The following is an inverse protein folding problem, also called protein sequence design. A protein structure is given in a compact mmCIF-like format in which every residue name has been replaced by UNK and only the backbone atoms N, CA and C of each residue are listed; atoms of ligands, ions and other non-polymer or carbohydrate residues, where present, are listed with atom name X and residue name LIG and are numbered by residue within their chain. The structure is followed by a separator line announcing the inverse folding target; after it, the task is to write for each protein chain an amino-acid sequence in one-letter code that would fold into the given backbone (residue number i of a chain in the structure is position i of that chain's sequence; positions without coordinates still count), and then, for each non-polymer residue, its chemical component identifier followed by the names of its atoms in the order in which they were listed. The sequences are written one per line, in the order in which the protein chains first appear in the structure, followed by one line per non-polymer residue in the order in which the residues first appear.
data_IF_964266989121
#
_entry.id   IF_964266989121
#
_cell.length_a   1.000
_cell.length_b   1.000
_cell.length_c   1.000
_cell.angle_alpha   90.00
_cell.angle_beta   90.00
_cell.angle_gamma   90.00
#
_symmetry.space_group_name_H-M   'P 1'
#
loop_
_entity.id
_entity.type
_entity.pdbx_description
1 polymer ?
#
# COMPACT_ATOMS: atom_id res chain seq x y z
N UNK A 1 25.00 11.31 7.75
CA UNK A 1 24.21 11.87 7.89
C UNK A 1 24.42 13.47 6.91
N UNK A 2 23.75 13.74 6.50
CA UNK A 2 24.25 15.11 5.98
C UNK A 2 23.24 16.44 6.65
N UNK A 3 23.86 17.28 6.68
CA UNK A 3 24.16 18.94 6.80
C UNK A 3 23.01 19.32 6.16
N UNK A 4 22.18 20.48 7.14
CA UNK A 4 21.14 21.12 6.13
C UNK A 4 21.97 21.73 5.11
N UNK A 5 23.21 22.42 5.50
CA UNK A 5 23.56 23.01 4.17
C UNK A 5 23.86 22.41 2.88
N UNK A 6 24.50 20.65 3.08
CA UNK A 6 24.47 19.80 2.22
C UNK A 6 23.24 19.28 1.47
N UNK A 7 21.94 19.43 2.00
CA UNK A 7 20.59 19.48 1.84
C UNK A 7 20.47 20.61 1.08
N UNK A 8 20.65 21.47 1.44
CA UNK A 8 19.90 22.85 0.31
C UNK A 8 20.83 22.89 -0.86
N UNK A 9 22.53 22.34 -0.89
CA UNK A 9 23.17 21.87 -2.07
C UNK A 9 22.26 21.13 -2.75
N UNK A 10 22.21 19.96 -2.84
CA UNK A 10 20.88 18.44 -3.30
C UNK A 10 19.64 19.36 -3.55
N UNK A 11 18.79 19.95 -2.60
CA UNK A 11 18.13 20.98 -3.08
C UNK A 11 18.27 21.80 -4.57
N UNK A 12 19.17 22.56 -4.33
CA UNK A 12 19.17 23.43 -5.36
C UNK A 12 19.29 22.99 -6.87
N UNK A 13 20.22 21.53 -6.97
CA UNK A 13 20.61 20.82 -8.01
C UNK A 13 19.21 20.13 -8.70
N UNK A 14 18.91 19.71 -7.59
CA UNK A 14 17.11 18.77 -8.10
C UNK A 14 16.32 19.70 -9.06
N UNK A 15 16.26 21.03 -8.37
CA UNK A 15 15.32 22.04 -8.14
C UNK A 15 15.88 22.92 -9.96
N UNK A 16 17.16 23.06 -10.23
CA UNK A 16 17.82 23.54 -11.38
C UNK A 16 17.79 22.28 -12.28
N UNK A 17 17.48 21.28 -12.56
CA UNK A 17 17.82 20.00 -13.60
C UNK A 17 16.58 19.83 -14.43
N UNK A 18 17.47 20.22 -15.75
CA UNK A 18 17.04 20.33 -17.02
C UNK A 18 16.57 21.91 -16.81
N UNK A 19 16.60 22.78 -16.88
CA UNK A 19 16.36 23.58 -16.76
C UNK A 19 16.94 24.93 -16.90
N UNK A 20 17.94 25.69 -17.78
CA UNK A 20 18.52 26.89 -18.14
C UNK A 20 18.22 28.22 -17.40
N UNK A 21 19.71 28.64 -16.43
CA UNK A 21 19.52 29.98 -15.88
C UNK A 21 19.86 30.07 -14.58
N UNK A 22 19.63 31.09 -13.98
CA UNK A 22 20.49 30.79 -12.61
C UNK A 22 19.39 29.75 -11.70
N UNK A 23 20.11 29.77 -10.52
CA UNK A 23 19.58 28.25 -9.80
C UNK A 23 18.51 28.88 -9.07
N UNK A 24 17.51 28.70 -9.18
CA UNK A 24 16.19 28.40 -8.56
C UNK A 24 16.32 28.58 -6.98
N UNK A 25 15.63 29.40 -6.72
CA UNK A 25 15.06 29.81 -4.70
C UNK A 25 14.54 28.87 -4.50
N UNK A 26 15.13 27.75 -3.36
CA UNK A 26 14.81 27.13 -2.60
C UNK A 26 14.27 27.03 -1.41
N UNK A 27 13.23 26.49 -1.11
CA UNK A 27 12.95 26.53 0.03
C UNK A 27 13.27 25.20 1.47
N UNK A 28 13.43 24.92 2.16
CA UNK A 28 13.60 23.48 2.98
C UNK A 28 12.70 23.31 4.59
N UNK A 29 12.11 22.65 5.13
CA UNK A 29 11.59 21.90 5.57
C UNK A 29 12.41 20.91 6.65
N UNK A 30 13.03 20.63 7.32
CA UNK A 30 13.59 19.95 7.87
C UNK A 30 12.74 19.40 8.92
N UNK A 31 12.99 18.04 9.23
CA UNK A 31 12.24 16.75 9.97
C UNK A 31 12.94 15.93 10.34
N UNK A 32 12.88 15.00 11.09
CA UNK A 32 13.66 14.34 11.42
C UNK A 32 14.47 12.99 10.87
N UNK A 33 13.74 12.74 9.79
CA UNK A 33 14.44 11.45 9.12
C UNK A 33 14.57 12.59 7.55
N UNK A 34 14.92 13.26 7.30
CA UNK A 34 15.67 14.78 6.30
C UNK A 34 14.82 15.64 6.01
N UNK A 35 14.33 16.45 4.42
CA UNK A 35 14.23 17.69 4.69
C UNK A 35 13.50 17.58 3.47
N UNK A 36 11.65 18.33 3.58
CA UNK A 36 11.54 18.78 1.90
C UNK A 36 11.85 19.78 1.31
N UNK A 37 12.19 19.80 0.34
CA UNK A 37 12.48 20.88 -0.35
C UNK A 37 11.03 21.04 -1.77
N UNK A 38 11.35 22.74 -1.60
CA UNK A 38 10.50 23.13 -2.64
C UNK A 38 10.56 24.56 -3.19
N UNK A 39 10.38 24.54 -4.40
CA UNK A 39 11.40 26.15 -5.06
C UNK A 39 9.99 26.68 -4.61
N UNK A 40 11.17 27.96 -4.90
CA UNK A 40 9.65 29.41 -4.53
C UNK A 40 8.96 29.72 -5.77
N UNK A 41 7.71 29.96 -5.55
CA UNK A 41 7.28 30.66 -6.78
C UNK A 41 7.89 31.91 -7.49
N UNK A 42 8.11 32.03 -8.41
CA UNK A 42 8.30 34.00 -9.33
C UNK A 42 7.40 34.44 -8.33
N UNK A 43 7.15 35.49 -7.85
CA UNK A 43 6.66 36.21 -7.89
C UNK A 43 5.72 36.74 -9.22
N UNK A 44 4.91 36.80 -9.15
CA UNK A 44 4.03 37.41 -10.08
C UNK A 44 4.15 38.56 -10.41
N UNK A 45 4.65 39.44 -11.40
CA UNK A 45 4.88 40.67 -11.91
C UNK A 45 3.61 41.16 -11.76
N UNK A 46 3.48 42.74 -10.67
CA UNK A 46 2.12 43.11 -10.74
C UNK A 46 1.88 43.74 -12.33
N UNK A 47 0.70 43.19 -12.74
CA UNK A 47 -0.02 43.58 -13.80
C UNK A 47 -1.07 44.70 -13.55
N UNK A 48 -1.24 45.74 -14.75
CA UNK A 48 -2.43 46.43 -13.80
C UNK A 48 -3.94 46.32 -14.75
N UNK A 49 -3.82 44.47 -15.12
CA UNK A 49 -5.42 43.86 -15.42
C UNK A 49 -5.61 43.02 -14.36
N UNK A 50 -6.57 42.04 -14.99
CA UNK A 50 -7.39 40.95 -14.27
C UNK A 50 -6.06 39.97 -13.76
N UNK A 51 -5.96 39.13 -12.71
CA UNK A 51 -4.84 38.59 -12.49
C UNK A 51 -4.82 37.49 -13.46
N UNK A 52 -3.90 36.64 -14.16
CA UNK A 52 -3.55 36.24 -14.90
C UNK A 52 -3.72 34.57 -14.38
N UNK A 53 -4.10 33.38 -14.53
CA UNK A 53 -3.93 32.35 -14.16
C UNK A 53 -2.55 31.78 -13.86
N UNK A 54 -1.78 30.74 -13.19
CA UNK A 54 -0.90 31.01 -12.88
C UNK A 54 -0.51 29.79 -14.32
N UNK A 55 0.90 30.00 -14.36
CA UNK A 55 1.39 29.25 -16.14
C UNK A 55 2.01 28.25 -16.04
N UNK A 56 2.04 27.48 -14.70
CA UNK A 56 2.04 25.87 -14.14
C UNK A 56 1.30 25.48 -13.18
N UNK A 57 0.79 24.44 -12.98
CA UNK A 57 -0.20 23.63 -11.78
C UNK A 57 0.77 22.47 -11.30
N UNK A 58 0.53 22.71 -10.18
CA UNK A 58 1.58 21.51 -9.15
C UNK A 58 3.19 21.82 -9.86
N UNK A 59 3.77 22.01 -8.23
CA UNK A 59 5.08 22.59 -8.08
C UNK A 59 5.27 20.98 -7.12
N UNK A 60 6.31 20.19 -8.35
CA UNK A 60 6.65 18.70 -7.62
C UNK A 60 7.45 19.06 -6.00
N UNK A 61 7.29 18.39 -5.29
CA UNK A 61 8.52 18.58 -4.19
C UNK A 61 9.05 17.37 -4.20
N UNK A 62 10.10 18.01 -3.41
CA UNK A 62 11.29 16.49 -2.84
C UNK A 62 11.63 16.10 -1.47
N UNK A 63 11.87 14.98 -1.27
CA UNK A 63 12.36 14.46 -0.01
C UNK A 63 13.58 14.13 -0.07
N UNK A 64 14.52 14.91 0.12
CA UNK A 64 16.29 14.60 1.10
C UNK A 64 16.06 13.67 2.27
N UNK A 65 16.87 12.52 2.00
CA UNK A 65 17.06 11.52 3.08
C UNK A 65 18.39 12.18 3.75
N UNK A 66 18.11 12.14 5.26
CA UNK A 66 19.57 12.47 6.42
C UNK A 66 20.35 11.81 6.05
N UNK A 67 20.00 10.49 6.14
CA UNK A 67 21.09 9.08 6.29
C UNK A 67 21.56 9.19 4.96
N UNK A 68 21.11 9.21 3.87
CA UNK A 68 21.75 8.47 2.76
C UNK A 68 21.30 10.01 1.58
N UNK A 69 21.18 11.48 1.91
CA UNK A 69 20.94 12.13 0.81
C UNK A 69 20.57 12.14 -0.55
N UNK A 70 19.63 10.67 -0.54
CA UNK A 70 19.12 10.11 -1.91
C UNK A 70 17.74 11.30 -1.86
N UNK A 71 17.07 11.97 -2.78
CA UNK A 71 16.15 12.52 -3.65
C UNK A 71 15.23 11.61 -4.03
N UNK A 72 13.52 11.95 -3.34
CA UNK A 72 12.82 11.40 -3.75
C UNK A 72 11.66 12.39 -4.34
N UNK A 73 10.78 12.31 -5.46
CA UNK A 73 9.89 12.99 -5.69
C UNK A 73 8.24 13.02 -5.08
N UNK A 74 7.59 14.04 -4.87
CA UNK A 74 6.76 13.65 -4.40
C UNK A 74 5.55 14.78 -4.37
N UNK A 75 4.08 14.38 -5.08
CA UNK A 75 2.82 15.41 -4.99
C UNK A 75 3.63 16.93 -3.93
N UNK A 76 2.28 17.88 -4.98
CA UNK A 76 1.88 19.17 -4.70
C UNK A 76 1.61 19.26 -2.86
N UNK A 77 1.60 18.77 -2.04
CA UNK A 77 1.10 18.61 -0.91
C UNK A 77 1.82 19.21 0.70
N UNK A 78 1.28 19.66 1.55
CA UNK A 78 1.81 20.49 2.60
C UNK A 78 3.37 19.55 3.01
N UNK A 79 4.09 20.35 3.29
CA UNK A 79 5.89 19.68 4.05
C UNK A 79 5.33 18.84 5.00
N UNK A 80 4.75 19.01 5.68
CA UNK A 80 4.47 18.01 6.88
C UNK A 80 3.69 17.04 6.89
N UNK A 81 2.63 16.82 5.77
CA UNK A 81 1.99 16.02 5.13
C UNK A 81 3.29 14.58 4.26
N UNK A 82 3.94 15.36 3.66
CA UNK A 82 5.06 15.10 2.95
C UNK A 82 6.33 14.06 3.82
N UNK A 83 6.55 14.66 4.96
CA UNK A 83 7.12 14.57 6.15
C UNK A 83 6.93 13.00 6.94
N UNK A 84 5.69 13.00 6.79
CA UNK A 84 4.72 12.49 8.04
C UNK A 84 4.55 11.04 7.05
N UNK A 85 4.25 10.87 5.24
CA UNK A 85 4.29 10.10 4.68
C UNK A 85 5.23 9.61 4.42
N UNK A 86 6.38 10.31 4.38
CA UNK A 86 7.86 9.54 4.18
C UNK A 86 8.45 8.65 5.38
N UNK A 87 8.13 9.46 6.84
CA UNK A 87 8.26 8.55 7.85
C UNK A 87 7.40 7.41 7.99
N UNK A 88 5.98 7.60 7.70
CA UNK A 88 5.36 6.01 7.36
C UNK A 88 6.30 5.51 6.47
N UNK A 89 6.40 5.66 5.52
CA UNK A 89 7.59 4.71 4.12
C UNK A 89 8.80 4.35 4.88
N UNK A 90 9.23 4.95 5.45
CA UNK A 90 10.47 4.56 5.71
C UNK A 90 10.62 3.57 6.89
N UNK A 91 9.28 3.74 8.02
CA UNK A 91 9.04 2.70 8.73
C UNK A 91 8.79 1.42 8.37
N UNK A 92 7.92 1.75 7.18
CA UNK A 92 7.77 0.21 6.23
C UNK A 92 8.98 -0.37 5.73
N UNK A 93 9.72 0.19 5.39
CA UNK A 93 11.19 -0.24 4.52
C UNK A 93 11.46 -1.05 6.07
N UNK A 94 11.47 -2.57 5.29
CA UNK A 94 11.97 -3.47 6.53
C UNK A 94 10.85 -4.40 6.51
N UNK A 95 9.29 -4.06 6.72
CA UNK A 95 7.82 -4.89 6.53
C UNK A 95 7.75 -5.95 5.30
N UNK A 96 8.15 -5.13 4.12
CA UNK A 96 7.70 -5.74 3.34
C UNK A 96 8.93 -5.69 2.53
N UNK A 97 9.65 -6.85 1.41
CA UNK A 97 10.90 -6.87 0.52
C UNK A 97 10.38 -5.50 -0.91
N UNK A 98 11.29 -5.03 -1.19
CA UNK A 98 11.20 -4.12 -2.46
C UNK A 98 10.35 -3.94 -3.21
N UNK A 99 10.08 -5.61 -3.96
CA UNK A 99 9.86 -5.70 -4.97
C UNK A 99 7.96 -6.00 -4.99
N UNK A 100 7.82 -6.65 -3.75
CA UNK A 100 6.49 -6.62 -3.17
C UNK A 100 5.89 -5.21 -2.80
N UNK A 101 7.01 -4.76 -1.87
CA UNK A 101 6.46 -2.97 -1.33
C UNK A 101 5.70 -2.16 -3.16
N UNK A 102 6.86 -2.44 -3.71
CA UNK A 102 6.95 -1.35 -5.01
C UNK A 102 4.97 -1.96 -5.67
N UNK A 103 4.47 -3.11 -5.51
CA UNK A 103 3.54 -3.85 -6.37
C UNK A 103 2.26 -2.79 -5.05
N UNK A 104 2.29 -3.10 -3.90
CA UNK A 104 1.27 -2.53 -3.23
C UNK A 104 1.51 -1.24 -2.61
N UNK A 105 2.48 -0.36 -3.36
CA UNK A 105 2.59 1.37 -3.29
C UNK A 105 2.01 1.30 -4.69
N UNK A 106 1.81 0.62 -5.95
CA UNK A 106 1.03 1.07 -7.13
C UNK A 106 -0.32 0.36 -7.36
N UNK A 107 -0.79 -0.48 -5.65
CA UNK A 107 -1.84 -0.60 -5.24
C UNK A 107 -2.74 0.07 -4.81
N UNK A 108 -1.48 1.55 -4.02
CA UNK A 108 -2.25 2.42 -3.19
C UNK A 108 -2.02 2.34 -2.27
N UNK A 109 -1.50 1.45 -1.62
CA UNK A 109 -0.99 0.99 -0.46
C UNK A 109 0.03 1.81 0.05
N UNK A 110 -0.09 3.01 1.61
CA UNK A 110 0.59 3.30 2.03
C UNK A 110 0.86 2.98 3.80
N UNK A 111 2.00 2.72 4.56
CA UNK A 111 2.20 2.71 5.99
C UNK A 111 1.61 3.78 6.66
N UNK A 112 0.18 3.01 7.27
CA UNK A 112 -1.18 3.32 8.33
C UNK A 112 -2.06 4.47 7.63
N UNK A 113 -2.06 3.29 6.60
CA UNK A 113 -3.33 3.28 5.42
C UNK A 113 -4.78 2.87 6.15
N UNK A 114 -5.60 3.56 6.37
CA UNK A 114 -7.44 3.21 6.92
C UNK A 114 -8.43 3.53 5.99
N UNK A 115 -8.87 2.18 6.00
CA UNK A 115 -10.32 2.36 4.99
C UNK A 115 -11.06 1.99 5.74
N UNK A 116 -11.11 2.37 7.05
CA UNK A 116 -12.31 1.70 8.27
C UNK A 116 -13.60 2.04 7.81
N UNK A 117 -14.16 3.17 7.33
CA UNK A 117 -15.54 3.62 6.76
C UNK A 117 -15.87 2.68 5.37
N UNK A 118 -14.64 2.33 4.72
CA UNK A 118 -14.88 1.19 3.46
C UNK A 118 -15.49 -0.02 4.33
N UNK A 119 -14.58 -0.86 5.36
CA UNK A 119 -15.04 -1.74 5.48
C UNK A 119 -16.05 -1.57 6.36
N UNK A 120 -16.80 -0.80 7.19
CA UNK A 120 -18.15 -0.67 7.87
C UNK A 120 -18.67 -0.07 6.61
N UNK A 121 -18.93 0.29 5.79
CA UNK A 121 -20.02 0.21 4.64
C UNK A 121 -20.03 -1.13 3.92
N UNK A 122 -18.92 -1.89 3.77
CA UNK A 122 -19.07 -3.03 3.04
C UNK A 122 -19.61 -4.37 3.96
N UNK A 123 -19.45 -4.22 5.55
CA UNK A 123 -19.99 -5.21 6.31
C UNK A 123 -21.06 -5.06 6.34
N UNK A 124 -21.84 -3.94 6.41
CA UNK A 124 -23.69 -3.26 6.84
C UNK A 124 -23.92 -4.23 4.83
N UNK A 125 -23.08 -3.59 3.76
CA UNK A 125 -23.95 -4.36 2.32
C UNK A 125 -24.28 -5.85 2.56
N UNK A 126 -23.25 -6.66 3.01
CA UNK A 126 -22.99 -7.94 2.93
C UNK A 126 -23.18 -8.65 4.39
N UNK A 127 -24.53 -7.81 5.60
CA UNK A 127 -24.56 -8.17 6.52
C UNK A 127 -25.11 -9.42 6.85
N UNK A 128 -26.00 -10.21 5.66
CA UNK A 128 -26.85 -11.50 5.30
C UNK A 128 -25.73 -12.22 4.92
N UNK A 129 -24.77 -12.24 4.02
CA UNK A 129 -23.55 -13.32 3.52
C UNK A 129 -22.91 -13.27 4.79
N UNK A 130 -22.29 -12.43 5.70
CA UNK A 130 -21.52 -12.67 6.69
C UNK A 130 -22.19 -12.82 8.07
N UNK A 131 -23.51 -13.49 7.65
CA UNK A 131 -24.31 -13.48 9.52
C UNK A 131 -23.50 -15.48 9.90
N UNK A 132 -23.04 -15.09 10.77
CA UNK A 132 -22.48 -16.25 11.68
C UNK A 132 -21.01 -16.16 11.38
N UNK A 133 -20.31 -15.53 10.84
CA UNK A 133 -19.10 -14.91 10.51
C UNK A 133 -18.36 -14.14 11.33
N UNK A 134 -18.05 -14.33 12.77
CA UNK A 134 -17.41 -13.39 13.34
C UNK A 134 -15.76 -13.22 12.71
N UNK A 135 -16.41 -11.65 13.03
CA UNK A 135 -14.94 -11.28 12.37
C UNK A 135 -13.43 -11.28 13.34
N UNK A 136 -12.40 -11.91 13.19
CA UNK A 136 -11.67 -11.42 14.31
C UNK A 136 -11.11 -10.43 14.34
N UNK A 137 -10.03 -9.55 15.31
CA UNK A 137 -9.24 -8.62 15.40
C UNK A 137 -8.21 -8.78 14.16
N UNK A 138 -7.52 -9.63 14.25
CA UNK A 138 -6.84 -9.65 13.01
C UNK A 138 -7.28 -9.31 11.52
N UNK A 139 -8.67 -10.27 11.15
CA UNK A 139 -8.92 -10.14 10.07
C UNK A 139 -9.59 -8.41 9.57
N UNK A 140 -10.40 -7.92 10.83
CA UNK A 140 -10.76 -6.22 10.66
C UNK A 140 -9.79 -5.56 10.99
N UNK A 141 -7.75 -5.92 11.22
CA UNK A 141 -7.00 -4.96 11.06
C UNK A 141 -6.34 -4.88 9.52
N UNK A 142 -6.46 -6.18 9.34
CA UNK A 142 -6.18 -6.97 7.91
C UNK A 142 -7.08 -6.07 6.47
N UNK A 143 -7.92 -5.89 6.69
CA UNK A 143 -9.32 -5.20 5.78
C UNK A 143 -9.41 -3.86 6.16
N UNK A 144 -8.95 -3.30 7.05
CA UNK A 144 -8.70 -1.60 7.32
C UNK A 144 -7.43 -1.37 6.63
N UNK A 145 -5.97 -2.09 6.67
CA UNK A 145 -5.04 -1.70 6.29
C UNK A 145 -5.00 -1.71 4.36
N UNK A 146 -5.24 -3.54 4.11
CA UNK A 146 -5.20 -3.54 2.79
C UNK A 146 -6.30 -3.87 2.40
N UNK A 147 -7.50 -3.26 2.61
CA UNK A 147 -8.93 -3.21 2.02
C UNK A 147 -9.01 -2.34 0.46
N UNK A 148 -9.68 -3.05 -0.44
CA UNK A 148 -9.63 -2.37 -1.88
C UNK A 148 -8.40 -2.76 -2.42
N UNK A 149 -7.59 -3.22 -2.33
CA UNK A 149 -6.28 -3.26 -2.95
C UNK A 149 -6.38 -4.23 -3.92
N UNK A 150 -5.88 -4.39 -5.18
CA UNK A 150 -5.36 -5.33 -6.34
C UNK A 150 -4.03 -5.40 -6.20
N UNK A 151 -3.68 -7.03 -5.87
CA UNK A 151 -2.20 -7.31 -5.91
C UNK A 151 -2.46 -8.67 -6.66
N UNK A 152 -1.51 -7.93 -8.20
CA UNK A 152 -1.20 -8.48 -9.17
C UNK A 152 0.00 -9.60 -9.13
N UNK A 153 0.16 -10.77 -9.18
CA UNK A 153 1.30 -11.68 -8.51
C UNK A 153 2.02 -11.52 -10.25
N UNK A 154 3.31 -12.12 -9.20
CA UNK A 154 4.16 -12.02 -10.61
C UNK A 154 4.30 -13.39 -11.64
N UNK A 155 4.07 -13.15 -12.79
CA UNK A 155 4.41 -14.64 -13.96
C UNK A 155 5.52 -15.45 -13.33
N UNK A 156 6.07 -16.38 -13.85
CA UNK A 156 7.14 -16.88 -13.87
C UNK A 156 8.64 -16.09 -14.37
N UNK A 157 8.59 -15.21 -15.00
CA UNK A 157 9.19 -14.35 -15.17
C UNK A 157 9.46 -13.27 -14.69
N UNK A 158 8.82 -12.74 -13.53
CA UNK A 158 8.94 -11.97 -12.36
C UNK A 158 7.92 -10.50 -12.71
N UNK A 159 7.52 -10.95 -14.25
CA UNK A 159 6.61 -9.20 -13.95
C UNK A 159 5.69 -9.62 -13.67
N UNK A 160 4.60 -8.60 -13.09
CA UNK A 160 3.69 -8.20 -12.18
C UNK A 160 2.70 -8.37 -13.42
N UNK A 161 1.67 -8.72 -12.34
CA UNK A 161 0.46 -9.23 -13.38
C UNK A 161 0.39 -10.39 -14.50
N UNK A 162 1.45 -11.30 -14.64
CA UNK A 162 1.42 -12.21 -15.55
C UNK A 162 1.08 -13.54 -14.51
N UNK A 163 0.70 -14.03 -13.33
CA UNK A 163 0.39 -14.83 -12.62
C UNK A 163 -1.59 -14.71 -11.86
N UNK A 164 -2.14 -15.07 -11.31
CA UNK A 164 -2.87 -14.53 -10.78
C UNK A 164 -3.31 -13.88 -9.95
N UNK A 165 -4.77 -12.64 -9.78
CA UNK A 165 -4.23 -11.52 -9.04
C UNK A 165 -5.31 -11.86 -7.79
N UNK A 166 -4.51 -10.96 -7.32
CA UNK A 166 -5.51 -11.28 -5.26
C UNK A 166 -6.10 -9.97 -5.24
N UNK A 167 -7.16 -10.38 -5.03
CA UNK A 167 -8.19 -8.79 -4.68
C UNK A 167 -8.74 -8.98 -3.37
N UNK A 168 -8.34 -7.87 -2.16
CA UNK A 168 -8.38 -7.61 -0.34
C UNK A 168 -9.94 -6.91 -1.04
N UNK A 169 -11.15 -7.39 0.27
CA UNK A 169 -11.94 -6.90 0.84
C UNK A 169 -11.90 -5.52 1.23
N UNK A 170 -12.59 -4.22 0.80
CA UNK A 170 -13.85 -4.50 0.18
C UNK A 170 -13.42 -4.48 -0.87
N UNK A 171 -14.01 -5.18 -1.87
CA UNK A 171 -13.77 -5.27 -3.21
C UNK A 171 -15.33 -4.91 -4.15
N UNK A 172 -15.36 -4.96 -5.52
CA UNK A 172 -16.23 -4.17 -6.12
C UNK A 172 -17.41 -5.37 -6.44
N UNK A 173 -17.22 -6.71 -6.26
CA UNK A 173 -17.69 -7.93 -6.42
C UNK A 173 -18.12 -8.08 -4.96
N UNK A 174 -18.86 -9.21 -5.12
CA UNK A 174 -19.93 -10.12 -3.93
C UNK A 174 -18.81 -10.49 -3.18
N UNK A 175 -18.94 -11.10 -1.53
CA UNK A 175 -18.25 -11.72 -1.03
C UNK A 175 -18.98 -13.43 -0.99
N UNK A 176 -17.68 -14.08 -1.26
CA UNK A 176 -18.47 -15.55 -1.35
C UNK A 176 -17.99 -16.26 0.66
N UNK A 177 -19.00 -16.71 1.11
CA UNK A 177 -18.92 -17.43 2.63
C UNK A 177 -18.78 -18.91 2.85
N UNK A 178 -19.65 -19.60 1.44
CA UNK A 178 -19.50 -21.20 1.77
C UNK A 178 -18.17 -21.53 1.87
N UNK A 179 -17.33 -21.37 1.43
CA UNK A 179 -16.22 -22.30 1.72
C UNK A 179 -15.33 -21.79 3.08
N UNK A 180 -15.47 -20.09 3.48
CA UNK A 180 -15.29 -20.25 4.99
C UNK A 180 -15.90 -20.90 5.99
N UNK A 181 -17.25 -21.26 6.06
CA UNK A 181 -18.04 -22.11 6.47
C UNK A 181 -17.48 -23.98 6.49
N UNK A 182 -17.52 -24.42 5.49
CA UNK A 182 -16.80 -25.24 5.15
C UNK A 182 -15.96 -25.85 5.82
N UNK A 183 -14.58 -24.91 5.28
CA UNK A 183 -13.00 -24.89 6.23
C UNK A 183 -13.27 -25.46 7.93
N UNK A 184 -14.39 -24.18 8.37
CA UNK A 184 -14.55 -24.15 9.89
C UNK A 184 -14.93 -25.66 10.26
N UNK A 185 -15.95 -25.95 9.58
CA UNK A 185 -16.84 -27.65 9.65
C UNK A 185 -15.71 -28.32 9.84
N UNK A 186 -14.60 -28.44 8.71
CA UNK A 186 -13.70 -29.39 8.55
C UNK A 186 -12.69 -29.22 9.38
N UNK A 187 -11.98 -28.38 9.61
CA UNK A 187 -10.76 -28.58 10.42
C UNK A 187 -11.22 -27.57 12.03
N UNK A 188 -12.48 -27.13 11.99
CA UNK A 188 -12.86 -26.83 13.52
C UNK A 188 -12.28 -25.27 13.80
N UNK A 189 -12.13 -24.57 12.64
CA UNK A 189 -11.73 -23.26 12.92
C UNK A 189 -11.54 -22.61 12.25
N UNK A 190 -12.69 -21.37 12.93
CA UNK A 190 -13.18 -20.07 12.63
C UNK A 190 -12.36 -19.36 12.04
N UNK A 191 -12.97 -19.17 10.35
CA UNK A 191 -12.16 -17.91 9.38
C UNK A 191 -13.37 -16.91 9.34
N UNK A 192 -12.72 -15.99 8.65
CA UNK A 192 -13.49 -14.82 8.24
C UNK A 192 -12.74 -14.55 6.86
N UNK A 193 -13.63 -13.82 5.65
CA UNK A 193 -13.33 -13.81 4.24
C UNK A 193 -12.50 -12.47 4.42
N UNK A 194 -11.31 -12.50 3.94
CA UNK A 194 -10.78 -11.41 3.32
C UNK A 194 -10.67 -10.32 1.98
N UNK A 195 -10.67 -11.76 1.07
CA UNK A 195 -10.67 -10.90 -0.62
C UNK A 195 -10.83 -12.35 -1.45
N UNK A 196 -10.35 -12.21 -2.32
CA UNK A 196 -10.54 -13.27 -3.70
C UNK A 196 -9.01 -13.70 -4.08
N UNK A 197 -9.17 -14.26 -4.81
CA UNK A 197 -8.16 -14.77 -5.86
C UNK A 197 -8.21 -15.27 -7.32
N UNK A 198 -7.87 -14.99 -8.19
CA UNK A 198 -8.18 -15.03 -9.45
C UNK A 198 -7.39 -16.86 -10.07
N UNK A 199 -6.81 -17.60 -9.23
CA UNK A 199 -6.41 -19.35 -9.20
C UNK A 199 -7.44 -19.75 -8.69
N UNK A 200 -8.42 -20.43 -9.81
CA UNK A 200 -9.37 -21.19 -9.80
C UNK A 200 -10.75 -20.47 -8.99
N UNK A 201 -11.23 -19.50 -8.83
CA UNK A 201 -12.11 -18.24 -8.19
C UNK A 201 -12.25 -18.71 -6.85
N UNK A 202 -11.37 -18.40 -5.79
CA UNK A 202 -10.87 -19.01 -4.57
C UNK A 202 -11.01 -17.79 -3.75
N UNK A 203 -11.62 -18.60 -2.25
CA UNK A 203 -11.36 -17.27 -1.41
C UNK A 203 -10.45 -17.19 -0.66
N UNK A 204 -9.93 -15.94 -0.12
CA UNK A 204 -8.86 -15.78 0.98
C UNK A 204 -9.79 -15.76 2.31
N UNK A 205 -9.45 -16.04 3.51
CA UNK A 205 -9.79 -16.26 4.30
C UNK A 205 -8.54 -16.26 5.26
N UNK A 206 -9.06 -15.72 6.60
CA UNK A 206 -8.48 -15.49 7.56
C UNK A 206 -8.64 -16.07 8.95
N UNK A 207 -8.21 -16.76 9.85
CA UNK A 207 -8.28 -16.75 11.41
C UNK A 207 -7.95 -15.87 12.31
N UNK A 208 -8.71 -16.45 13.77
CA UNK A 208 -8.26 -15.32 14.55
C UNK A 208 -6.83 -15.22 15.00
N UNK A 209 -5.81 -16.24 14.21
CA UNK A 209 -4.49 -16.32 14.56
C UNK A 209 -3.89 -15.63 13.82
N UNK A 210 -4.54 -14.80 12.31
CA UNK A 210 -3.70 -14.32 11.76
C UNK A 210 -3.44 -14.92 10.25
N UNK A 211 -3.45 -16.44 10.48
CA UNK A 211 -2.99 -17.29 9.39
C UNK A 211 -4.06 -16.94 8.21
N UNK A 212 -3.46 -16.51 6.78
CA UNK A 212 -4.18 -16.70 5.78
C UNK A 212 -4.45 -18.05 5.18
N UNK A 213 -5.71 -18.48 4.41
CA UNK A 213 -5.73 -19.35 3.72
C UNK A 213 -6.65 -19.05 2.45
N UNK A 214 -5.68 -19.98 1.29
CA UNK A 214 -6.64 -19.92 0.38
C UNK A 214 -7.76 -21.39 -0.17
N UNK A 215 -9.10 -21.15 0.17
CA UNK A 215 -9.56 -22.01 -0.27
C UNK A 215 -10.18 -22.00 -1.55
N UNK A 216 -9.75 -23.48 -2.44
CA UNK A 216 -9.52 -23.55 -3.58
C UNK A 216 -9.88 -24.55 -4.29
N UNK A 217 -11.14 -24.99 -5.30
CA UNK A 217 -11.93 -25.96 -5.44
C UNK A 217 -11.04 -27.46 -5.36
N UNK A 218 -9.59 -26.86 -5.68
CA UNK A 218 -8.61 -28.23 -5.48
C UNK A 218 -8.33 -28.85 -4.24
N UNK A 219 -8.09 -27.84 -3.51
CA UNK A 219 -8.06 -27.64 -1.90
C UNK A 219 -7.80 -27.20 -1.39
N UNK A 220 -7.58 -26.24 0.37
CA UNK A 220 -7.02 -25.53 1.37
C UNK A 220 -5.58 -25.28 1.20
N UNK A 221 -5.12 -24.17 0.67
CA UNK A 221 -3.86 -23.95 0.98
C UNK A 221 -3.52 -22.67 2.34
N UNK A 222 -2.81 -23.10 3.22
CA UNK A 222 -2.17 -22.41 3.78
C UNK A 222 -1.17 -21.43 2.83
N UNK A 223 -1.42 -20.01 2.81
CA UNK A 223 -0.98 -19.00 2.04
C UNK A 223 0.35 -18.21 2.98
N UNK A 224 -0.05 -18.51 4.24
CA UNK A 224 0.59 -17.42 4.69
C UNK A 224 0.79 -17.86 6.99
N UNK A 225 1.87 -17.70 7.62
CA UNK A 225 1.28 -18.05 9.03
C UNK A 225 0.38 -16.45 9.34
N UNK A 226 0.99 -15.15 8.61
CA UNK A 226 0.55 -13.89 8.98
C UNK A 226 0.28 -13.63 7.84
N UNK A 227 -0.74 -11.82 7.78
CA UNK A 227 -0.89 -10.83 6.26
C UNK A 227 0.49 -10.45 5.81
N UNK A 228 1.22 -10.02 6.24
CA UNK A 228 2.82 -10.18 5.82
C UNK A 228 3.18 -11.07 5.03
N UNK A 229 2.91 -12.33 5.38
CA UNK A 229 3.89 -13.08 5.35
C UNK A 229 2.64 -13.80 4.05
N UNK A 230 1.83 -13.68 4.18
CA UNK A 230 0.75 -14.11 3.21
C UNK A 230 0.71 -13.00 1.95
N UNK A 231 0.35 -11.60 2.08
CA UNK A 231 0.76 -10.57 0.94
C UNK A 231 1.93 -11.05 -0.18
N UNK A 232 3.29 -11.28 0.51
CA UNK A 232 4.67 -11.21 0.28
C UNK A 232 4.47 -12.68 -1.20
N UNK A 233 3.59 -14.10 -0.32
CA UNK A 233 3.68 -15.45 -1.07
C UNK A 233 2.84 -14.67 -2.23
N UNK A 234 1.43 -14.07 -2.10
CA UNK A 234 0.30 -13.87 -3.03
C UNK A 234 1.02 -13.23 -3.84
N UNK A 235 1.72 -12.18 -4.01
CA UNK A 235 2.78 -11.21 -5.18
C UNK A 235 3.51 -11.95 -5.93
N UNK A 236 4.44 -12.40 -4.94
CA UNK A 236 5.60 -13.41 -5.65
C UNK A 236 5.16 -14.71 -6.28
N UNK A 237 4.16 -15.14 -6.03
CA UNK A 237 3.60 -16.78 -5.99
C UNK A 237 4.29 -17.95 -5.57
N UNK A 238 4.44 -19.13 -5.45
CA UNK A 238 4.91 -20.38 -5.22
C UNK A 238 4.41 -21.35 -4.83
N UNK A 239 5.08 -22.37 -4.61
CA UNK A 239 4.02 -23.41 -3.86
C UNK A 239 3.78 -23.14 -2.11
N UNK A 240 2.40 -23.78 -2.22
CA UNK A 240 1.75 -23.32 -1.16
C UNK A 240 1.71 -24.48 -0.31
N UNK A 241 2.02 -24.39 1.03
CA UNK A 241 0.85 -25.76 2.21
C UNK A 241 -0.51 -25.83 1.81
N UNK A 242 -0.94 -27.40 1.58
CA UNK A 242 -1.90 -27.69 2.12
C UNK A 242 -2.01 -27.88 3.28
N UNK A 243 -3.55 -27.60 3.73
CA UNK A 243 -3.84 -27.02 4.84
C UNK A 243 -3.98 -28.86 5.50
N UNK A 244 -4.43 -29.88 4.77
CA UNK A 244 -4.45 -30.91 5.34
C UNK A 244 -3.61 -31.70 6.17
N UNK A 245 -1.84 -31.06 5.56
CA UNK A 245 -0.83 -31.30 5.64
C UNK A 245 -0.31 -30.51 7.18
N UNK A 246 -1.16 -29.49 7.88
CA UNK A 246 -0.71 -28.64 8.96
C UNK A 246 -1.13 -29.28 10.17
N UNK A 247 -0.01 -29.24 11.61
CA UNK A 247 -0.21 -29.64 12.96
C UNK A 247 -1.07 -28.50 13.39
N UNK A 248 -2.08 -28.60 13.48
CA UNK A 248 -3.49 -28.02 14.28
C UNK A 248 -3.27 -27.33 15.84
#
# INVERSE_FOLDING_TARGET
MISRDEALEIARQWAGAGRPGPAPEVFLHEFDLGYVAWRAEPTPAATDGPPAPPPATGYPRAVIDRETGEVSQWPSLPEQTIAERYASRRAAEGRFPPDVRHVLESAGWFPGRDVTSAVDHWMVRFADDLAGLDCPPAARAALVEFGGLTLPQFGRTGRAGAGFTSYLHPTRGGVVTEGARGFAEEYGIPVYPIGNNEDGPSELVMDAQGRVFLLHWADEFLVGPDLDSAVVNLIRGGEMTEASDLDW
#
